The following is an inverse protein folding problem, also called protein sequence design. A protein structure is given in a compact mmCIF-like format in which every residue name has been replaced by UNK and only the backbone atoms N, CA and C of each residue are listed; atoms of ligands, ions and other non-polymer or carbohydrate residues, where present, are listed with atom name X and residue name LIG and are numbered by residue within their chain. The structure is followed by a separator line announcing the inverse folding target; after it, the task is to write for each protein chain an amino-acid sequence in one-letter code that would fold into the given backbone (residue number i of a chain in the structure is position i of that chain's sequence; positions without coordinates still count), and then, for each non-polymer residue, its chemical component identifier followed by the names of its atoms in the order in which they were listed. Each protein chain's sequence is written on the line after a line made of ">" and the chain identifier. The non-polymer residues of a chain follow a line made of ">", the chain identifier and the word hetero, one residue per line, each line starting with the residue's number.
data_IF_271188663229
#
_entry.id   IF_271188663229
#
_cell.length_a   1.000
_cell.length_b   1.000
_cell.length_c   1.000
_cell.angle_alpha   90.00
_cell.angle_beta   90.00
_cell.angle_gamma   90.00
#
_symmetry.space_group_name_H-M   'P 1'
#
loop_
_entity.id
_entity.type
_entity.pdbx_description
1 polymer ?
#
# COMPACT_ATOMS: atom_id res chain seq x y z
N UNK A 1 -8.83 30.44 4.37
CA UNK A 1 -8.17 29.91 5.12
C UNK A 1 -7.02 28.65 4.26
N UNK A 2 -7.81 27.89 3.61
CA UNK A 2 -7.39 27.00 2.58
C UNK A 2 -6.69 27.29 1.51
N UNK A 3 -6.52 28.49 0.81
CA UNK A 3 -5.73 29.29 -0.05
C UNK A 3 -5.14 30.23 0.62
N UNK A 4 -5.03 30.69 1.44
CA UNK A 4 -3.75 31.03 1.69
C UNK A 4 -2.30 30.60 1.90
N UNK A 5 -2.88 29.03 1.96
CA UNK A 5 -1.74 28.21 2.45
C UNK A 5 -1.05 27.16 1.12
N UNK A 6 -1.67 27.34 0.23
CA UNK A 6 -1.57 26.91 -1.62
C UNK A 6 -0.68 28.32 -1.72
N UNK A 7 -1.05 29.32 -2.05
CA UNK A 7 -0.28 30.20 -2.63
C UNK A 7 1.08 30.47 -1.91
N UNK A 8 1.59 30.37 -0.75
CA UNK A 8 2.94 30.55 -0.11
C UNK A 8 4.04 29.76 -0.54
N UNK A 9 4.06 28.19 -1.17
CA UNK A 9 4.75 27.12 -1.61
C UNK A 9 4.95 26.49 -2.54
N UNK A 10 4.59 27.21 -3.58
CA UNK A 10 4.36 27.26 -5.16
C UNK A 10 4.89 28.23 -6.14
N UNK A 11 6.10 29.26 -5.67
CA UNK A 11 6.22 30.19 -6.03
C UNK A 11 7.36 31.44 -6.03
N UNK A 12 8.87 30.11 -6.08
CA UNK A 12 10.10 31.15 -6.34
C UNK A 12 11.53 30.36 -7.00
N UNK A 13 10.86 30.09 -8.56
CA UNK A 13 12.13 29.78 -9.00
C UNK A 13 13.55 31.20 -8.72
N UNK A 14 14.26 30.56 -8.14
CA UNK A 14 15.63 31.04 -8.11
C UNK A 14 16.39 30.38 -7.51
N UNK A 15 18.02 30.19 -8.76
CA UNK A 15 18.85 29.20 -8.76
C UNK A 15 19.50 29.52 -7.60
N UNK A 16 19.43 29.50 -6.97
CA UNK A 16 20.81 28.85 -5.90
C UNK A 16 20.93 27.45 -5.21
N UNK A 17 21.66 26.71 -6.07
CA UNK A 17 22.66 25.92 -5.87
C UNK A 17 23.52 25.96 -4.55
N UNK A 18 23.45 26.01 -3.67
CA UNK A 18 23.73 26.25 -2.35
C UNK A 18 23.49 24.82 -1.51
N UNK A 19 24.91 23.66 -2.17
CA UNK A 19 24.44 22.61 -1.66
C UNK A 19 24.47 22.28 -0.70
N UNK A 20 22.92 22.21 0.05
CA UNK A 20 21.69 22.18 1.10
C UNK A 20 22.40 20.55 1.32
N UNK A 21 23.64 20.09 2.07
CA UNK A 21 24.11 19.54 2.93
C UNK A 21 22.94 19.29 4.09
N UNK A 22 22.19 18.55 4.20
CA UNK A 22 21.25 17.55 5.40
C UNK A 22 19.74 17.36 5.14
N UNK A 23 19.41 17.11 3.89
CA UNK A 23 18.05 16.51 3.79
C UNK A 23 18.93 14.83 3.23
N UNK A 24 19.80 14.82 3.44
CA UNK A 24 20.34 13.38 3.60
C UNK A 24 20.25 12.69 4.44
N UNK A 25 19.84 13.05 5.80
CA UNK A 25 19.66 12.10 6.72
C UNK A 25 18.71 11.62 7.33
N UNK A 26 17.22 11.78 6.75
CA UNK A 26 15.79 11.45 7.39
C UNK A 26 15.55 10.51 5.62
N UNK A 27 15.18 8.92 6.36
CA UNK A 27 14.98 8.62 5.17
C UNK A 27 14.14 9.23 4.24
N UNK A 28 14.12 9.33 2.99
CA UNK A 28 12.74 9.11 1.78
C UNK A 28 11.73 8.33 2.05
N UNK A 29 10.62 8.79 1.94
CA UNK A 29 8.98 8.23 2.14
C UNK A 29 8.37 8.28 0.40
N UNK A 30 7.99 7.00 -0.33
CA UNK A 30 7.78 7.50 -1.53
C UNK A 30 6.40 6.46 -1.20
N UNK A 31 5.32 7.27 -2.03
CA UNK A 31 3.90 6.67 -2.21
C UNK A 31 4.04 6.51 -3.64
N UNK A 32 3.55 5.09 -4.02
CA UNK A 32 3.45 4.20 -5.47
C UNK A 32 1.96 3.70 -5.55
N UNK A 33 1.27 4.18 -6.66
CA UNK A 33 0.30 3.45 -6.86
C UNK A 33 0.76 2.82 -8.15
N UNK A 34 0.02 1.58 -8.65
CA UNK A 34 0.18 0.91 -9.46
C UNK A 34 -1.29 0.84 -10.16
N UNK A 35 -1.13 1.38 -11.48
CA UNK A 35 -2.36 2.17 -12.47
C UNK A 35 -1.71 1.94 -13.78
N UNK A 36 -2.34 1.06 -14.41
CA UNK A 36 -1.92 1.02 -15.81
C UNK A 36 -3.02 2.03 -16.78
N UNK A 37 -3.86 2.53 -16.89
CA UNK A 37 -4.47 3.12 -17.21
C UNK A 37 -5.87 3.97 -16.34
N UNK A 38 -6.01 5.23 -17.49
CA UNK A 38 -6.75 5.92 -16.66
C UNK A 38 -8.48 5.20 -15.83
N UNK A 39 -8.53 5.39 -14.98
CA UNK A 39 -10.07 5.07 -14.23
C UNK A 39 -10.69 6.24 -13.80
N UNK A 40 -11.83 6.00 -13.16
CA UNK A 40 -12.74 6.81 -12.17
C UNK A 40 -12.13 6.95 -10.94
N UNK A 41 -11.85 5.71 -10.87
CA UNK A 41 -11.24 5.07 -9.20
C UNK A 41 -10.00 5.90 -8.96
N UNK A 42 -8.86 5.96 -10.03
CA UNK A 42 -8.12 6.37 -10.08
C UNK A 42 -7.55 8.08 -9.64
N UNK A 43 -8.70 8.41 -10.27
CA UNK A 43 -9.05 10.22 -10.69
C UNK A 43 -9.15 10.52 -9.05
N UNK A 44 -10.18 9.42 -8.17
CA UNK A 44 -10.44 9.81 -7.01
C UNK A 44 -9.29 9.62 -6.07
N UNK A 45 -8.56 8.49 -6.03
CA UNK A 45 -7.03 8.37 -5.36
C UNK A 45 -6.24 9.78 -5.59
N UNK A 46 -6.08 10.27 -7.00
CA UNK A 46 -5.44 11.24 -6.87
C UNK A 46 -5.91 12.53 -7.10
N UNK A 47 -6.77 13.14 -6.43
CA UNK A 47 -7.64 13.86 -6.04
C UNK A 47 -7.23 13.68 -4.41
N UNK A 48 -7.77 12.61 -3.68
CA UNK A 48 -7.36 12.25 -2.16
C UNK A 48 -5.74 12.29 -2.03
N UNK A 49 -5.12 12.20 -2.70
CA UNK A 49 -3.27 12.61 -3.03
C UNK A 49 -3.21 13.98 -2.83
N UNK A 50 -3.63 14.78 -3.53
CA UNK A 50 -3.02 16.05 -3.85
C UNK A 50 -4.04 16.99 -2.30
N UNK A 51 -5.11 16.38 -2.49
CA UNK A 51 -5.92 17.25 -1.06
C UNK A 51 -5.42 16.97 0.46
N UNK A 52 -4.55 15.79 0.40
CA UNK A 52 -4.16 15.56 1.67
C UNK A 52 -2.85 16.03 1.63
N UNK A 53 -2.13 16.79 0.45
CA UNK A 53 -0.66 17.05 -0.09
C UNK A 53 0.71 15.92 0.42
N UNK A 54 -0.09 14.55 -0.05
CA UNK A 54 0.89 13.59 -0.20
C UNK A 54 1.23 13.16 -1.55
N UNK A 55 2.60 13.21 -2.07
CA UNK A 55 2.99 13.13 -3.23
C UNK A 55 2.73 11.63 -3.77
N UNK A 56 2.00 11.72 -4.59
CA UNK A 56 1.98 9.69 -5.11
C UNK A 56 2.51 9.69 -6.69
N UNK A 57 3.22 8.43 -6.81
CA UNK A 57 3.50 8.27 -7.96
C UNK A 57 3.23 7.23 -8.75
N UNK A 58 2.27 7.56 -9.64
CA UNK A 58 1.52 6.19 -10.64
C UNK A 58 2.51 5.40 -11.49
N UNK A 59 2.94 4.34 -11.26
CA UNK A 59 3.95 3.49 -11.52
C UNK A 59 3.02 2.41 -12.73
N UNK A 60 3.64 1.82 -13.53
CA UNK A 60 2.93 0.76 -14.80
C UNK A 60 1.73 1.55 -15.69
N UNK A 61 1.96 2.77 -16.18
CA UNK A 61 1.04 3.45 -16.71
C UNK A 61 1.37 3.08 -18.61
N UNK A 62 0.66 2.27 -19.24
CA UNK A 62 0.44 1.84 -20.60
C UNK A 62 0.80 0.55 -20.50
N UNK A 63 1.07 -0.18 -19.64
CA UNK A 63 1.97 -1.54 -19.40
C UNK A 63 0.22 -2.54 -19.63
N UNK A 64 0.37 -3.27 -20.19
CA UNK A 64 -0.46 -4.76 -19.81
C UNK A 64 -0.42 -5.19 -18.39
N UNK A 65 -1.86 -4.91 -17.99
CA UNK A 65 -1.95 -5.23 -16.54
C UNK A 65 -1.85 -6.91 -15.81
N UNK A 66 -0.85 -7.15 -15.28
CA UNK A 66 -0.58 -8.20 -14.26
C UNK A 66 -0.35 -8.28 -12.79
N UNK A 67 -1.30 -8.79 -12.18
CA UNK A 67 -0.88 -8.51 -10.75
C UNK A 67 0.15 -9.28 -9.94
N UNK A 68 0.54 -10.21 -10.72
CA UNK A 68 1.72 -11.44 -10.63
C UNK A 68 3.29 -10.36 -10.78
N UNK A 69 3.13 -9.42 -11.69
CA UNK A 69 4.74 -8.70 -12.33
C UNK A 69 4.09 -7.48 -11.19
N UNK A 70 3.46 -6.59 -10.27
CA UNK A 70 3.42 -5.26 -9.73
C UNK A 70 4.42 -5.57 -8.69
N UNK A 71 4.86 -6.40 -7.71
CA UNK A 71 6.04 -6.07 -7.01
C UNK A 71 7.23 -5.87 -7.86
N UNK A 72 7.19 -6.45 -9.22
CA UNK A 72 8.59 -5.82 -10.12
C UNK A 72 8.55 -4.83 -10.83
N UNK A 73 7.87 -4.56 -11.01
CA UNK A 73 7.50 -2.49 -11.26
C UNK A 73 8.09 -2.07 -9.73
N UNK A 74 7.68 -2.17 -8.89
CA UNK A 74 8.08 -1.54 -7.64
C UNK A 74 9.44 -1.57 -7.27
N UNK A 75 10.07 -3.04 -7.74
CA UNK A 75 11.20 -2.84 -7.82
C UNK A 75 12.43 -2.52 -8.57
N UNK A 76 11.41 -2.11 -9.57
CA UNK A 76 12.28 -1.21 -10.81
C UNK A 76 12.09 -0.10 -10.46
N UNK A 77 11.08 0.42 -9.85
CA UNK A 77 11.03 2.23 -9.77
C UNK A 77 12.37 2.04 -8.16
N UNK A 78 12.55 1.34 -7.42
CA UNK A 78 13.41 1.52 -6.39
C UNK A 78 14.25 1.28 -6.64
N UNK A 79 15.08 0.75 -7.90
CA UNK A 79 16.21 0.72 -8.74
C UNK A 79 16.66 1.96 -9.52
N UNK A 80 15.34 2.42 -10.16
CA UNK A 80 15.82 3.36 -11.15
C UNK A 80 15.93 4.82 -9.97
N UNK A 81 15.25 5.17 -9.42
CA UNK A 81 15.40 6.34 -8.52
C UNK A 81 16.67 5.94 -7.25
N UNK A 82 17.17 5.14 -7.68
CA UNK A 82 18.22 5.01 -6.58
C UNK A 82 17.90 4.98 -5.15
N UNK A 83 16.69 4.68 -4.64
CA UNK A 83 16.42 4.43 -3.20
C UNK A 83 17.45 3.95 -2.60
N UNK A 84 17.63 4.20 -1.27
CA UNK A 84 18.61 3.55 -0.38
C UNK A 84 17.77 2.88 0.64
N UNK A 85 18.91 1.50 1.39
CA UNK A 85 17.99 0.51 2.04
C UNK A 85 17.20 1.33 3.45
N UNK A 86 17.56 2.54 3.88
CA UNK A 86 16.50 2.67 4.30
C UNK A 86 15.58 4.09 4.15
N UNK A 87 15.61 3.80 2.96
CA UNK A 87 13.88 4.58 2.52
C UNK A 87 12.96 3.84 2.25
N UNK A 88 11.55 4.47 2.60
CA UNK A 88 10.69 3.47 2.90
C UNK A 88 9.84 3.58 1.44
N UNK A 89 8.72 2.63 1.34
CA UNK A 89 8.17 2.81 -0.26
C UNK A 89 6.65 2.46 0.39
N UNK A 90 5.47 3.20 0.42
CA UNK A 90 4.14 2.68 0.63
C UNK A 90 3.88 2.48 -0.70
N UNK A 91 3.37 1.30 -1.03
CA UNK A 91 2.77 0.73 -2.42
C UNK A 91 1.42 0.31 -2.04
N UNK A 92 0.29 0.90 -3.17
CA UNK A 92 -0.85 0.44 -2.83
C UNK A 92 -1.88 0.87 -4.05
N UNK A 93 -2.95 0.10 -4.53
CA UNK A 93 -3.81 -0.31 -5.53
C UNK A 93 -4.50 1.17 -5.91
N UNK A 94 -4.09 1.73 -7.28
CA UNK A 94 -4.75 3.04 -7.86
C UNK A 94 -6.27 3.34 -7.71
N UNK A 95 -6.64 2.10 -8.32
CA UNK A 95 -8.16 2.27 -9.09
C UNK A 95 -9.45 2.32 -7.73
N UNK A 96 -8.97 1.42 -6.05
CA UNK A 96 -9.32 1.48 -5.38
C UNK A 96 -9.10 1.47 -4.01
N UNK A 97 -8.65 2.35 -3.97
CA UNK A 97 -7.75 2.99 -2.90
C UNK A 97 -8.38 4.56 -2.68
N UNK A 98 -8.21 5.13 -1.59
CA UNK A 98 -7.84 6.72 -1.66
C UNK A 98 -7.10 7.01 -0.16
N UNK A 99 -6.58 7.94 -0.18
CA UNK A 99 -5.35 8.34 1.31
C UNK A 99 -6.97 8.78 2.06
N UNK A 100 -6.59 9.22 3.32
CA UNK A 100 -7.57 9.61 4.27
C UNK A 100 -7.16 11.37 4.66
N UNK A 101 -6.14 11.56 4.89
CA UNK A 101 -5.28 13.09 5.10
C UNK A 101 -3.90 13.00 5.52
N UNK A 102 -3.31 14.02 5.54
CA UNK A 102 -1.77 14.17 5.49
C UNK A 102 -1.58 13.63 6.77
N UNK A 103 -2.15 14.01 8.27
CA UNK A 103 -2.20 13.55 9.48
C UNK A 103 -1.98 12.00 9.64
N UNK A 104 -3.00 11.44 8.95
CA UNK A 104 -2.78 9.52 9.29
C UNK A 104 -1.53 9.09 8.41
N UNK A 105 -1.43 9.88 7.42
CA UNK A 105 -0.14 9.72 6.84
C UNK A 105 0.91 9.76 7.45
N UNK A 106 1.30 10.81 8.29
CA UNK A 106 2.40 11.13 8.62
C UNK A 106 2.42 10.50 10.13
N UNK A 107 1.74 10.23 10.64
CA UNK A 107 1.53 9.47 11.81
C UNK A 107 1.78 7.90 11.68
N UNK A 108 1.23 7.27 10.36
CA UNK A 108 1.60 5.96 10.08
C UNK A 108 2.99 6.39 9.55
N UNK A 109 3.33 6.94 8.91
CA UNK A 109 5.09 7.12 8.62
C UNK A 109 5.95 7.12 9.63
N UNK A 110 5.70 7.71 10.92
CA UNK A 110 6.40 7.99 11.99
C UNK A 110 6.61 6.75 12.90
N UNK A 111 5.40 6.55 13.05
CA UNK A 111 5.57 5.30 13.93
C UNK A 111 6.40 3.93 13.01
N UNK A 112 5.91 3.97 11.37
CA UNK A 112 6.73 3.11 10.77
C UNK A 112 8.63 3.02 11.05
N UNK A 113 8.71 4.69 10.80
CA UNK A 113 10.21 4.76 10.90
C UNK A 113 10.67 4.56 12.49
N UNK A 114 10.19 5.04 13.51
CA UNK A 114 10.45 4.90 14.75
C UNK A 114 10.77 3.27 15.08
N UNK A 115 9.99 2.32 14.78
CA UNK A 115 9.51 1.33 14.67
C UNK A 115 10.33 0.14 13.90
N UNK A 116 10.74 0.62 13.08
CA UNK A 116 11.36 -0.83 12.29
C UNK A 116 12.94 -0.31 12.08
N UNK A 117 13.73 -1.26 11.29
CA UNK A 117 15.06 -1.62 11.72
C UNK A 117 15.21 -0.51 10.08
N UNK A 118 16.56 0.24 10.46
CA UNK A 118 16.29 1.11 9.32
C UNK A 118 17.60 0.13 7.68
N UNK A 119 18.40 -0.71 8.30
CA UNK A 119 19.08 -1.68 7.10
C UNK A 119 19.22 -2.61 7.96
N UNK A 120 19.45 -4.14 6.93
CA UNK A 120 19.82 -5.22 7.66
C UNK A 120 20.65 -5.41 8.15
N UNK A 121 21.67 -4.69 8.66
CA UNK A 121 22.67 -5.01 9.74
C UNK A 121 22.22 -4.72 10.68
N UNK A 122 21.16 -4.27 11.29
CA UNK A 122 20.97 -3.48 12.63
C UNK A 122 19.54 -4.37 13.15
N UNK A 123 18.93 -4.78 11.62
CA UNK A 123 17.84 -5.76 12.33
C UNK A 123 17.85 -6.70 13.17
N UNK A 124 16.76 -6.77 14.02
CA UNK A 124 16.62 -7.58 15.19
C UNK A 124 15.35 -8.52 15.03
N UNK A 125 15.39 -9.77 14.59
CA UNK A 125 14.31 -10.74 14.50
C UNK A 125 13.47 -11.00 16.21
N UNK A 126 15.04 -11.08 16.94
CA UNK A 126 14.54 -11.14 18.49
C UNK A 126 13.06 -10.31 18.68
N UNK A 127 13.73 -9.05 19.03
CA UNK A 127 13.04 -7.89 18.62
C UNK A 127 11.54 -7.84 17.88
N UNK A 128 11.21 -8.35 16.92
CA UNK A 128 10.85 -8.48 16.17
C UNK A 128 9.52 -9.41 16.75
N UNK A 129 10.15 -10.53 16.88
CA UNK A 129 9.22 -11.73 17.68
C UNK A 129 8.64 -11.40 19.02
N UNK A 130 9.52 -10.86 19.77
CA UNK A 130 8.67 -10.23 20.91
C UNK A 130 7.69 -9.25 20.87
N UNK A 131 7.55 -8.71 19.39
CA UNK A 131 6.59 -6.98 19.47
C UNK A 131 7.47 -5.85 20.03
N UNK A 132 8.58 -5.90 20.52
CA UNK A 132 9.71 -4.95 20.59
C UNK A 132 9.99 -4.06 19.59
N UNK A 133 10.10 -4.86 17.90
CA UNK A 133 10.16 -4.06 16.85
C UNK A 133 9.19 -4.33 16.05
N UNK A 134 9.10 -3.79 14.70
CA UNK A 134 8.07 -4.07 13.70
C UNK A 134 8.57 -4.23 12.61
N UNK A 135 7.85 -5.67 11.73
CA UNK A 135 8.78 -5.91 10.33
C UNK A 135 9.02 -5.03 9.52
N UNK A 136 9.86 -5.10 9.08
CA UNK A 136 10.77 -3.55 8.19
C UNK A 136 9.53 -4.14 6.77
N UNK A 137 8.86 -5.22 6.37
CA UNK A 137 7.55 -4.79 5.29
C UNK A 137 6.27 -5.43 6.13
N UNK A 138 5.04 -4.78 5.78
CA UNK A 138 3.73 -4.80 6.43
C UNK A 138 3.04 -4.86 4.80
N UNK A 139 2.13 -5.87 4.84
CA UNK A 139 1.26 -6.01 3.83
C UNK A 139 -0.36 -5.28 4.57
N UNK A 140 -0.99 -5.13 3.50
CA UNK A 140 -2.22 -4.34 4.15
C UNK A 140 -3.29 -5.90 4.93
N UNK A 141 -3.66 -6.07 6.01
CA UNK A 141 -4.77 -6.69 6.45
C UNK A 141 -6.22 -6.77 5.96
N UNK A 142 -6.90 -7.79 5.75
CA UNK A 142 -7.90 -8.26 5.44
C UNK A 142 -8.84 -9.01 6.02
N UNK A 143 -10.44 -9.33 6.04
CA UNK A 143 -11.47 -10.45 6.49
C UNK A 143 -11.30 -11.59 5.77
N UNK A 144 -11.14 -11.12 4.47
CA UNK A 144 -11.51 -12.42 3.13
C UNK A 144 -10.17 -12.44 2.79
N UNK A 145 -9.99 -14.22 2.62
CA UNK A 145 -8.51 -15.00 2.34
C UNK A 145 -8.91 -14.86 1.33
N UNK A 146 -7.66 -14.02 0.49
CA UNK A 146 -8.31 -14.72 -1.25
C UNK A 146 -6.44 -14.78 -1.88
N UNK A 147 -6.03 -16.18 -1.88
CA UNK A 147 -5.33 -16.38 -2.33
C UNK A 147 -5.25 -17.83 -3.18
N UNK A 148 -6.34 -17.20 -4.19
CA UNK A 148 -6.97 -18.53 -5.45
C UNK A 148 -5.54 -19.67 -6.04
N UNK A 149 -4.62 -19.10 -6.30
CA UNK A 149 -3.05 -20.01 -6.64
C UNK A 149 -2.61 -20.80 -5.62
N UNK A 150 -2.70 -20.87 -4.29
CA UNK A 150 -1.95 -21.68 -3.80
C UNK A 150 -2.18 -23.08 -4.00
N UNK A 151 -2.76 -23.46 -4.66
CA UNK A 151 -2.81 -24.93 -5.09
C UNK A 151 -2.22 -25.33 -5.66
N UNK A 152 -1.43 -24.33 -7.01
CA UNK A 152 -0.11 -24.61 -7.63
C UNK A 152 0.89 -25.60 -6.95
N UNK A 153 0.83 -24.98 -5.62
CA UNK A 153 1.98 -25.23 -4.68
C UNK A 153 1.40 -25.73 -3.38
N UNK A 154 0.42 -25.90 -2.92
CA UNK A 154 0.14 -26.66 -1.97
C UNK A 154 -1.35 -27.42 -2.29
N UNK A 155 -0.70 -29.01 -2.44
CA UNK A 155 -1.59 -30.16 -2.85
C UNK A 155 -2.64 -30.57 -1.87
N UNK A 156 -2.38 -30.61 -0.40
CA UNK A 156 -3.23 -30.97 0.61
C UNK A 156 -4.17 -29.89 0.86
N UNK A 157 -5.13 -30.20 1.73
CA UNK A 157 -6.24 -29.42 2.65
C UNK A 157 -7.63 -29.14 1.64
N UNK A 158 -8.42 -28.65 2.17
CA UNK A 158 -9.92 -28.40 1.49
C UNK A 158 -9.71 -28.26 -0.19
N UNK A 159 -10.99 -29.08 -0.62
CA UNK A 159 -10.71 -28.20 -2.00
C UNK A 159 -11.76 -26.87 -2.33
N UNK A 160 -12.49 -26.64 -1.64
CA UNK A 160 -12.99 -25.63 -2.13
C UNK A 160 -11.73 -24.17 -1.56
N UNK A 161 -11.44 -23.70 -2.73
CA UNK A 161 -10.43 -22.52 -2.44
C UNK A 161 -10.49 -21.55 -1.14
N UNK A 162 -12.18 -21.10 -0.64
CA UNK A 162 -11.76 -20.09 0.00
C UNK A 162 -11.38 -20.92 1.84
N UNK A 163 -11.95 -22.18 1.34
CA UNK A 163 -11.47 -23.06 2.74
C UNK A 163 -10.17 -23.17 3.09
N UNK A 164 -9.48 -23.45 1.46
CA UNK A 164 -7.97 -23.97 1.73
C UNK A 164 -7.39 -22.73 2.14
N UNK A 165 -7.81 -21.63 1.91
CA UNK A 165 -7.18 -20.33 1.75
C UNK A 165 -7.23 -20.63 3.41
N UNK A 166 -8.40 -20.12 4.35
CA UNK A 166 -8.67 -20.36 5.93
C UNK A 166 -7.47 -21.68 6.74
N UNK A 167 -7.81 -22.99 5.98
CA UNK A 167 -7.13 -24.04 6.28
C UNK A 167 -5.64 -23.27 6.28
N UNK A 168 -4.95 -22.87 5.14
CA UNK A 168 -3.98 -22.88 5.15
C UNK A 168 -2.90 -21.75 5.84
N UNK A 169 -3.39 -21.16 6.44
CA UNK A 169 -3.13 -20.08 7.22
C UNK A 169 -3.89 -19.95 9.19
N UNK A 170 -3.91 -21.08 9.21
CA UNK A 170 -4.03 -21.59 10.06
C UNK A 170 -3.21 -22.07 10.99
N UNK A 171 -1.85 -22.71 10.20
CA UNK A 171 -0.55 -23.04 10.31
C UNK A 171 0.13 -21.69 11.19
N UNK A 172 0.06 -20.19 10.49
CA UNK A 172 0.36 -18.80 10.89
C UNK A 172 0.01 -18.77 12.32
N UNK A 173 -1.40 -18.91 12.59
CA UNK A 173 -2.04 -18.74 14.37
C UNK A 173 -1.67 -20.19 15.09
N UNK A 174 -1.19 -21.30 14.65
CA UNK A 174 -0.61 -22.28 15.62
C UNK A 174 0.74 -22.39 15.63
N UNK A 175 1.51 -21.81 14.53
CA UNK A 175 2.94 -21.35 14.97
C UNK A 175 3.10 -20.25 16.32
N UNK A 176 2.29 -18.96 16.02
CA UNK A 176 2.01 -18.13 16.43
C UNK A 176 1.85 -18.30 18.04
N UNK A 177 0.84 -19.20 18.33
CA UNK A 177 0.30 -19.83 19.63
C UNK A 177 1.11 -21.23 20.51
N UNK A 178 2.81 -21.16 19.45
CA UNK A 178 3.45 -21.95 20.40
C UNK A 178 4.65 -21.22 20.97
N UNK A 179 4.59 -20.45 20.78
CA UNK A 179 5.77 -19.61 21.64
C UNK A 179 4.88 -18.39 22.80
N UNK A 180 5.14 -18.53 23.37
CA UNK A 180 4.75 -17.58 24.81
C UNK A 180 5.06 -16.15 24.59
N UNK A 181 6.09 -15.93 24.57
CA UNK A 181 7.16 -14.58 24.13
C UNK A 181 6.38 -14.20 22.60
N UNK A 182 5.58 -14.68 21.76
CA UNK A 182 5.22 -14.26 20.79
C UNK A 182 4.55 -12.80 20.46
N UNK A 183 4.76 -11.55 20.43
CA UNK A 183 4.53 -10.46 20.08
C UNK A 183 3.73 -9.70 18.67
N UNK A 184 4.44 -10.56 17.89
CA UNK A 184 4.64 -9.50 16.65
C UNK A 184 3.21 -10.24 15.53
N UNK A 185 2.31 -10.84 16.51
CA UNK A 185 0.89 -11.21 15.90
C UNK A 185 0.14 -11.00 17.04
N UNK A 186 -0.80 -9.82 16.77
CA UNK A 186 -2.21 -9.61 17.92
C UNK A 186 -2.97 -10.59 18.25
N UNK A 187 -2.74 -11.74 19.25
CA UNK A 187 -3.55 -12.60 18.82
C UNK A 187 -4.93 -12.28 19.24
N UNK A 188 -5.59 -11.44 19.94
CA UNK A 188 -7.06 -11.03 20.04
C UNK A 188 -7.54 -11.05 18.80
N UNK A 189 -7.00 -10.22 17.81
CA UNK A 189 -7.40 -9.54 16.54
C UNK A 189 -6.95 -10.15 15.39
N UNK A 190 -5.79 -11.04 14.99
CA UNK A 190 -5.45 -11.65 14.25
C UNK A 190 -6.50 -12.72 13.46
N UNK A 191 -6.46 -13.54 14.88
CA UNK A 191 -7.73 -14.79 13.86
C UNK A 191 -8.65 -14.43 12.61
N UNK A 192 -8.35 -14.72 11.67
CA UNK A 192 -9.44 -14.29 10.57
C UNK A 192 -8.59 -13.02 9.56
N UNK A 193 -7.40 -12.58 9.95
CA UNK A 193 -6.86 -11.37 9.38
C UNK A 193 -5.96 -12.40 8.26
N UNK A 194 -6.27 -11.68 6.93
CA UNK A 194 -5.14 -12.44 5.80
C UNK A 194 -4.33 -11.44 4.95
N UNK A 195 -3.92 -11.72 4.53
CA UNK A 195 -2.50 -10.67 3.35
C UNK A 195 -3.44 -10.26 2.79
N UNK A 196 -3.61 -8.96 2.65
CA UNK A 196 -3.72 -8.62 0.86
C UNK A 196 -2.68 -7.53 0.33
N UNK A 197 -2.50 -8.12 -0.62
CA UNK A 197 -1.59 -7.22 -1.59
C UNK A 197 -2.20 -6.43 -2.57
N UNK A 198 -2.96 -5.44 -1.93
CA UNK A 198 -3.42 -4.49 -2.76
C UNK A 198 -2.98 -2.86 -1.80
N UNK A 199 -2.40 -3.64 -0.80
CA UNK A 199 -1.28 -2.06 -0.23
C UNK A 199 -0.14 -3.06 0.33
N UNK A 200 1.16 -2.03 0.35
CA UNK A 200 2.36 -2.78 1.73
C UNK A 200 2.94 -1.11 1.90
N UNK A 201 4.00 -1.26 3.20
CA UNK A 201 4.85 -0.41 3.66
C UNK A 201 5.65 -1.10 3.65
N UNK A 202 7.52 -0.81 2.74
CA UNK A 202 8.42 -1.93 3.52
C UNK A 202 9.20 -0.65 3.52
N UNK A 203 10.22 -0.89 4.36
CA UNK A 203 12.26 -0.54 3.65
C UNK A 203 12.23 -1.46 2.69
N UNK A 204 13.30 -0.66 1.82
CA UNK A 204 13.69 -1.14 0.78
C UNK A 204 14.75 -2.45 0.86
N UNK A 205 15.69 -2.57 1.95
CA UNK A 205 16.16 -3.05 2.23
C UNK A 205 15.58 -4.35 2.45
N UNK A 206 14.58 -4.47 2.82
CA UNK A 206 13.02 -5.30 3.45
C UNK A 206 12.67 -6.13 2.08
N UNK A 207 12.29 -4.82 1.18
CA UNK A 207 11.69 -5.35 -0.23
C UNK A 207 12.24 -5.84 -0.81
N UNK A 208 13.52 -5.73 -1.39
CA UNK A 208 14.46 -6.10 -1.55
C UNK A 208 15.00 -7.40 -1.25
N UNK A 209 15.04 -7.81 -0.32
CA UNK A 209 15.18 -9.38 0.10
C UNK A 209 14.26 -10.26 -0.10
N UNK A 210 12.84 -9.72 0.23
CA UNK A 210 11.35 -10.28 0.33
C UNK A 210 11.16 -10.97 -1.87
N UNK A 211 11.69 -9.95 -2.09
CA UNK A 211 11.48 -9.98 -3.88
C UNK A 211 12.28 -11.34 -4.29
N UNK A 212 13.30 -11.38 -3.64
CA UNK A 212 14.57 -12.48 -3.89
C UNK A 212 13.39 -14.23 -3.67
N UNK A 213 12.88 -14.26 -2.86
CA UNK A 213 12.03 -15.68 -3.14
C UNK A 213 11.11 -15.36 -3.50
N UNK A 214 10.59 -13.81 -3.67
CA UNK A 214 9.44 -13.71 -4.75
C UNK A 214 9.25 -14.38 -6.52
N UNK A 215 10.64 -13.35 -6.89
CA UNK A 215 10.82 -13.87 -8.01
C UNK A 215 11.34 -15.33 -8.46
N UNK A 216 12.00 -15.91 -7.02
CA UNK A 216 11.84 -17.32 -7.16
C UNK A 216 10.68 -18.49 -7.23
N UNK A 217 9.22 -18.02 -6.39
CA UNK A 217 7.98 -18.54 -6.44
C UNK A 217 7.37 -18.56 -7.83
N UNK A 218 7.47 -16.84 -8.05
CA UNK A 218 6.79 -16.62 -9.69
C UNK A 218 7.52 -17.14 -10.76
N UNK A 219 8.99 -17.50 -10.73
CA UNK A 219 9.64 -18.50 -11.58
C UNK A 219 9.27 -19.83 -11.69
N UNK A 220 8.60 -20.52 -11.23
CA UNK A 220 7.95 -21.77 -10.89
C UNK A 220 7.06 -22.20 -12.11
N UNK A 221 6.14 -21.02 -12.25
CA UNK A 221 5.02 -21.18 -13.63
C UNK A 221 4.59 -20.02 -14.04
N UNK A 222 4.29 -19.88 -14.99
CA UNK A 222 3.32 -19.40 -16.24
C UNK A 222 2.08 -18.63 -15.54
N UNK A 223 1.44 -19.97 -14.46
CA UNK A 223 0.28 -19.82 -14.33
C UNK A 223 -0.29 -18.44 -13.24
N UNK A 224 0.82 -17.91 -12.76
CA UNK A 224 0.56 -16.89 -11.75
C UNK A 224 0.03 -15.54 -12.54
N UNK A 225 -1.30 -15.44 -11.89
CA UNK A 225 -1.50 -14.01 -12.20
C UNK A 225 -2.01 -12.86 -10.96
N UNK A 226 -2.45 -13.80 -9.62
CA UNK A 226 -2.23 -13.25 -8.60
C UNK A 226 -1.37 -13.05 -7.93
N UNK A 227 -0.51 -11.91 -7.85
CA UNK A 227 0.76 -11.56 -6.90
C UNK A 227 0.46 -11.98 -5.07
N UNK A 228 -0.82 -11.45 -4.50
CA UNK A 228 -1.23 -11.81 -3.23
C UNK A 228 -1.89 -13.51 -2.99
N UNK A 229 -1.61 -14.38 -3.90
CA UNK A 229 -1.47 -15.74 -3.90
C UNK A 229 -0.11 -16.28 -3.29
N UNK A 230 1.12 -15.58 -4.43
CA UNK A 230 2.00 -15.64 -3.45
C UNK A 230 3.03 -15.27 -2.81
N UNK A 231 2.13 -13.79 -2.21
CA UNK A 231 2.75 -13.61 -0.92
C UNK A 231 2.22 -13.87 0.10
N UNK A 232 0.88 -14.78 -0.18
CA UNK A 232 0.14 -15.60 1.19
C UNK A 232 1.18 -16.74 1.63
N UNK A 233 1.97 -17.02 0.32
CA UNK A 233 2.35 -18.82 0.49
C UNK A 233 3.64 -18.27 1.29
N UNK A 234 4.71 -17.34 0.60
CA UNK A 234 5.85 -16.64 1.21
C UNK A 234 5.44 -16.19 2.86
N UNK A 235 4.61 -15.47 3.09
CA UNK A 235 3.55 -15.24 4.32
C UNK A 235 3.88 -16.69 5.32
N UNK A 236 3.12 -17.53 4.96
CA UNK A 236 3.19 -18.67 6.07
C UNK A 236 4.05 -19.33 5.80
N UNK A 237 5.31 -18.89 5.09
CA UNK A 237 6.41 -20.22 4.91
C UNK A 237 7.45 -19.36 6.07
N UNK A 238 7.41 -17.92 5.81
CA UNK A 238 8.02 -17.15 6.69
C UNK A 238 8.07 -17.24 8.05
N UNK A 239 6.64 -17.26 8.27
CA UNK A 239 6.47 -17.18 10.11
C UNK A 239 5.94 -18.50 10.51
N UNK A 240 6.04 -19.87 9.61
CA UNK A 240 5.92 -21.14 10.13
C UNK A 240 7.14 -21.54 10.10
N UNK A 241 8.05 -20.90 9.51
CA UNK A 241 9.70 -21.04 9.45
C UNK A 241 9.58 -22.83 8.95
N UNK A 242 8.78 -23.39 7.71
CA UNK A 242 8.66 -24.51 7.06
C UNK A 242 9.64 -24.68 6.52
N UNK A 243 10.04 -26.32 7.77
CA UNK A 243 11.38 -27.02 7.17
C UNK A 243 11.50 -27.36 5.64
N UNK A 244 10.46 -27.86 4.89
CA UNK A 244 10.04 -28.82 4.07
C UNK A 244 10.50 -27.78 2.88
N UNK A 245 10.09 -26.42 2.98
CA UNK A 245 10.27 -25.18 1.84
C UNK A 245 12.07 -25.13 2.00
N UNK A 246 13.00 -25.07 1.23
CA UNK A 246 14.06 -24.75 0.91
C UNK A 246 14.13 -23.23 1.36
N UNK A 247 14.95 -22.47 1.88
CA UNK A 247 15.38 -21.36 2.27
C UNK A 247 15.29 -20.26 1.47
N UNK A 248 15.38 -20.94 0.03
CA UNK A 248 15.76 -19.99 -1.17
C UNK A 248 14.50 -19.57 -1.24
N UNK A 249 13.01 -20.16 -1.02
CA UNK A 249 11.83 -19.71 -1.47
C UNK A 249 11.17 -18.98 -0.16
N UNK A 250 11.91 -18.70 0.67
CA UNK A 250 11.42 -18.27 2.29
C UNK A 250 11.89 -16.94 2.13
N UNK A 251 10.75 -16.07 2.72
CA UNK A 251 11.14 -14.56 3.20
C UNK A 251 12.03 -15.14 4.82
N UNK A 252 13.38 -14.48 5.12
CA UNK A 252 13.46 -14.48 6.64
C UNK A 252 12.52 -14.07 7.35
N UNK A 253 12.70 -15.02 8.51
CA UNK A 253 11.81 -15.04 9.93
C UNK A 253 11.80 -12.90 10.15
N UNK A 254 10.52 -12.87 10.47
CA UNK A 254 10.26 -11.28 11.05
C UNK A 254 10.30 -10.01 9.99
N UNK A 255 11.04 -10.49 8.77
CA UNK A 255 11.25 -9.57 7.73
C UNK A 255 9.41 -9.07 7.52
N UNK A 256 8.64 -10.36 7.16
CA UNK A 256 7.65 -9.77 6.44
C UNK A 256 6.20 -9.80 7.36
N UNK A 257 5.17 -9.04 7.69
CA UNK A 257 3.62 -9.45 8.45
C UNK A 257 2.85 -8.32 7.78
N UNK A 258 1.96 -8.26 8.52
CA UNK A 258 0.75 -7.13 8.25
C UNK A 258 0.13 -6.39 9.16
N UNK A 259 -0.36 -5.44 8.50
CA UNK A 259 -0.26 -4.19 9.35
C UNK A 259 -2.23 -4.58 10.17
N UNK A 260 -1.33 -5.16 11.26
CA UNK A 260 -2.80 -5.30 12.22
C UNK A 260 -3.13 -4.52 12.98
N UNK A 261 -2.71 -2.92 13.29
CA UNK A 261 -3.30 -2.09 13.73
C UNK A 261 -4.05 -0.93 12.63
N UNK A 262 -3.95 -1.69 11.15
CA UNK A 262 -4.50 -0.61 10.46
C UNK A 262 -4.18 0.97 10.38
N UNK A 263 -2.62 1.07 10.60
CA UNK A 263 -1.77 2.40 10.66
C UNK A 263 -1.88 2.53 9.12
N UNK A 264 -1.55 1.94 8.26
CA UNK A 264 -1.77 2.57 6.85
C UNK A 264 -2.60 2.32 6.10
N UNK A 265 -3.14 0.43 6.26
CA UNK A 265 -4.21 0.25 5.27
C UNK A 265 -5.45 -0.67 6.23
N UNK A 266 -6.86 0.10 6.07
CA UNK A 266 -7.51 -0.38 6.31
C UNK A 266 -8.75 -0.88 4.99
N UNK A 267 -8.52 -2.39 5.01
CA UNK A 267 -9.36 -3.03 3.97
C UNK A 267 -11.43 -3.14 4.46
N UNK A 268 -12.24 -2.18 4.24
CA UNK A 268 -13.68 -2.80 5.24
C UNK A 268 -14.11 -3.53 4.92
N UNK A 269 -14.76 -4.46 5.50
CA UNK A 269 -15.71 -5.57 5.68
C UNK A 269 -16.50 -5.25 6.67
N UNK A 270 -17.39 -5.32 6.24
CA UNK A 270 -19.06 -5.01 7.27
C UNK A 270 -19.03 -3.38 8.24
N UNK A 271 -18.17 -2.91 8.56
CA UNK A 271 -17.72 -2.15 9.72
C UNK A 271 -16.72 -1.39 9.79
N UNK A 272 -16.30 0.22 9.91
CA UNK A 272 -15.26 0.53 9.90
C UNK A 272 -14.46 0.79 11.39
N UNK A 273 -13.70 0.45 11.46
CA UNK A 273 -13.07 0.13 13.04
C UNK A 273 -11.15 1.13 13.33
N UNK A 274 -11.30 1.75 12.34
CA UNK A 274 -10.00 2.56 12.24
C UNK A 274 -9.98 3.88 11.95
N UNK A 275 -8.69 4.28 12.11
CA UNK A 275 -8.07 5.65 11.33
C UNK A 275 -7.12 5.46 10.61
N UNK A 276 -6.74 4.50 8.99
CA UNK A 276 -5.66 4.29 8.73
C UNK A 276 -5.09 5.53 7.61
N UNK A 277 -4.29 5.19 7.25
CA UNK A 277 -3.54 6.31 5.96
C UNK A 277 -4.41 6.53 4.61
N UNK A 278 -4.72 5.26 4.77
CA UNK A 278 -5.33 4.74 3.23
C UNK A 278 -6.36 3.58 3.33
N UNK A 279 -7.41 3.76 3.21
CA UNK A 279 -8.70 3.09 2.22
C UNK A 279 -8.45 2.44 1.33
N UNK A 280 -8.47 0.94 1.43
CA UNK A 280 -8.37 0.38 0.13
C UNK A 280 -10.06 -0.67 0.06
N UNK A 281 -10.43 -0.39 -0.68
CA UNK A 281 -11.84 -1.12 -1.58
C UNK A 281 -11.87 -2.54 -1.76
N UNK A 282 -11.44 -2.78 -1.39
CA UNK A 282 -10.75 -4.73 -1.95
C UNK A 282 -11.86 -5.30 -2.11
N UNK A 283 -11.81 -6.22 -3.49
CA UNK A 283 -13.00 -6.98 -3.37
C UNK A 283 -14.13 -6.76 -3.93
N UNK A 284 -15.11 -8.04 -3.58
CA UNK A 284 -16.65 -7.14 -4.68
C UNK A 284 -17.15 -5.17 -4.18
N UNK A 285 -17.62 -5.03 -4.61
CA UNK A 285 -18.51 -3.67 -4.22
C UNK A 285 -19.62 -3.79 -3.00
N UNK A 286 -20.54 -5.33 -3.08
CA UNK A 286 -21.23 -4.96 -2.22
C UNK A 286 -20.81 -5.84 -0.49
N UNK A 287 -19.16 -5.57 -0.12
CA UNK A 287 -19.13 -5.74 0.83
C UNK A 287 -18.60 -4.09 1.11
N UNK A 288 -18.25 -3.49 0.48
CA UNK A 288 -18.24 -1.97 1.57
C UNK A 288 -18.89 -0.90 0.82
N UNK A 289 -19.21 -0.91 -0.30
CA UNK A 289 -20.41 0.30 -1.12
C UNK A 289 -21.45 1.50 -0.11
N UNK A 290 -22.28 0.55 1.37
CA UNK A 290 -22.60 0.45 1.79
C UNK A 290 -22.22 1.70 2.46
N UNK A 291 -20.54 1.39 3.03
CA UNK A 291 -19.83 1.87 4.44
C UNK A 291 -18.92 3.13 3.26
N UNK A 292 -19.30 3.13 2.13
CA UNK A 292 -18.68 4.73 1.41
C UNK A 292 -18.59 6.11 2.06
N UNK A 293 -20.49 6.63 2.62
CA UNK A 293 -20.39 7.42 3.64
C UNK A 293 -19.64 7.85 4.82
N UNK A 294 -19.64 6.91 5.23
CA UNK A 294 -19.17 6.40 6.72
C UNK A 294 -17.45 6.90 5.91
N UNK A 295 -16.93 5.80 5.39
CA UNK A 295 -15.42 6.23 4.89
C UNK A 295 -15.12 7.35 4.35
N UNK A 296 -15.85 7.70 3.28
CA UNK A 296 -15.52 9.07 3.02
C UNK A 296 -15.16 10.35 3.89
N UNK A 297 -16.15 10.06 5.41
CA UNK A 297 -16.59 10.82 6.31
C UNK A 297 -14.93 10.94 7.29
N UNK A 298 -14.52 9.68 7.16
CA UNK A 298 -12.84 9.46 7.82
C UNK A 298 -12.04 10.35 7.03
N UNK A 299 -12.49 10.74 5.82
CA UNK A 299 -11.59 11.40 5.29
C UNK A 299 -11.60 13.01 5.56
N UNK A 300 -10.53 13.53 6.01
CA UNK A 300 -10.15 15.04 6.48
C UNK A 300 -10.50 15.86 5.30
N UNK A 301 -9.60 15.41 3.87
CA UNK A 301 -9.94 16.53 2.34
C UNK A 301 -11.36 16.08 2.57
N UNK A 302 -12.22 15.53 2.40
CA UNK A 302 -13.61 15.61 1.97
C UNK A 302 -14.21 15.93 2.83
N UNK A 303 -14.40 16.20 4.07
CA UNK A 303 -15.19 17.21 4.82
C UNK A 303 -14.54 18.65 4.17
N UNK A 304 -13.37 18.68 4.37
CA UNK A 304 -12.79 19.97 3.85
C UNK A 304 -13.59 20.47 2.20
N UNK A 305 -13.44 19.30 1.26
CA UNK A 305 -13.96 19.33 0.03
C UNK A 305 -16.05 19.98 0.23
N UNK A 306 -16.27 19.46 1.57
CA UNK A 306 -17.93 19.73 1.04
C UNK A 306 -18.33 21.04 1.97
N UNK A 307 -17.00 21.25 3.01
CA UNK A 307 -17.49 22.21 3.49
C UNK A 307 -17.34 23.63 2.91
N UNK A 308 -16.13 23.44 2.40
CA UNK A 308 -16.10 24.39 1.26
C UNK A 308 -17.04 24.49 0.06
N UNK A 309 -18.08 25.16 0.59
CA UNK A 309 -19.19 25.10 -0.60
C UNK A 309 -19.25 25.82 -1.94
N UNK A 310 -18.93 24.33 -2.77
CA UNK A 310 -18.07 24.74 -4.12
C UNK A 310 -16.91 25.38 -4.14
N UNK A 311 -15.84 24.71 -4.20
CA UNK A 311 -14.82 24.86 -5.19
C UNK A 311 -14.83 26.28 -5.97
N UNK A 312 -14.83 27.35 -5.72
CA UNK A 312 -15.12 28.31 -6.53
C UNK A 312 -13.72 27.96 -8.17
N UNK A 313 -14.74 28.85 -8.70
CA UNK A 313 -14.01 28.35 -10.57
C UNK A 313 -12.38 28.61 -10.45
N UNK A 314 -11.75 29.23 -9.29
CA UNK A 314 -10.57 29.66 -9.43
C UNK A 314 -9.99 28.51 -8.41
N UNK A 315 -10.36 28.02 -7.65
CA UNK A 315 -10.04 26.42 -6.90
C UNK A 315 -10.10 25.81 -7.86
N UNK A 316 -11.33 25.09 -8.33
CA UNK A 316 -11.43 24.10 -9.49
C UNK A 316 -9.78 24.19 -10.60
N UNK A 317 -9.57 25.88 -10.82
CA UNK A 317 -9.11 26.04 -12.05
C UNK A 317 -7.24 25.50 -11.39
N UNK A 318 -6.90 25.76 -10.04
CA UNK A 318 -5.76 25.79 -9.63
C UNK A 318 -5.72 24.16 -9.53
N UNK A 319 -6.69 23.61 -8.77
CA UNK A 319 -6.37 21.83 -8.69
C UNK A 319 -6.07 21.30 -10.36
N UNK A 320 -7.04 21.31 -11.12
CA UNK A 320 -6.72 21.08 -12.55
C UNK A 320 -5.02 21.19 -12.67
N UNK A 321 -4.80 22.55 -12.08
CA UNK A 321 -3.38 22.63 -12.75
C UNK A 321 -2.51 22.23 -12.08
N UNK A 322 -2.77 21.54 -11.37
CA UNK A 322 -1.35 20.44 -10.18
C UNK A 322 -1.06 19.47 -11.19
N UNK A 323 0.11 19.58 -10.79
CA UNK A 323 0.80 17.91 -11.44
C UNK A 323 0.81 16.67 -10.75
N UNK A 324 0.66 15.67 -11.36
CA UNK A 324 0.95 14.46 -10.86
C UNK A 324 1.96 13.94 -11.53
N UNK A 325 2.61 12.95 -11.03
CA UNK A 325 4.23 11.99 -11.86
C UNK A 325 3.28 11.08 -11.89
N UNK A 326 3.88 10.56 -13.22
CA UNK A 326 3.31 9.18 -14.01
C UNK A 326 4.50 8.45 -14.44
N UNK A 327 5.02 7.56 -13.95
CA UNK A 327 6.21 6.60 -14.75
C UNK A 327 5.52 5.96 -15.54
N UNK A 328 5.49 5.84 -16.94
CA UNK A 328 5.61 5.19 -17.95
C UNK A 328 6.07 3.79 -18.09
N UNK A 329 5.16 2.69 -19.10
CA UNK A 329 5.97 1.62 -19.41
C UNK A 329 7.01 1.83 -19.78
N UNK A 330 7.81 2.41 -20.33
CA UNK A 330 9.23 2.58 -20.64
C UNK A 330 10.05 3.01 -19.71
N UNK A 331 9.31 3.32 -18.62
CA UNK A 331 10.24 3.98 -17.41
C UNK A 331 10.75 5.55 -17.76
N UNK A 332 10.32 6.20 -18.24
CA UNK A 332 9.92 7.92 -18.86
C UNK A 332 9.07 7.76 -17.63
N UNK A 333 9.30 9.23 -17.17
CA UNK A 333 9.09 9.85 -15.85
C UNK A 333 8.15 11.33 -16.77
N UNK A 334 6.52 11.50 -16.46
CA UNK A 334 5.60 12.04 -17.36
C UNK A 334 4.91 13.10 -15.64
N UNK A 335 5.39 14.46 -16.03
CA UNK A 335 4.48 15.17 -15.15
C UNK A 335 2.84 15.82 -15.89
N UNK A 336 2.19 15.41 -15.36
CA UNK A 336 0.80 15.88 -16.10
C UNK A 336 -0.18 16.18 -15.24
N UNK A 337 -1.10 17.41 -15.46
CA UNK A 337 -1.79 18.32 -14.92
C UNK A 337 -3.10 17.10 -14.92
N UNK A 338 -3.73 17.49 -13.39
CA UNK A 338 -4.38 16.51 -13.24
C UNK A 338 -5.93 16.77 -13.97
N UNK A 339 -6.32 18.11 -14.12
CA UNK A 339 -7.73 18.65 -15.42
C UNK A 339 -7.26 17.48 -16.50
N UNK A 340 -6.00 17.33 -17.22
CA UNK A 340 -6.26 16.62 -18.25
C UNK A 340 -6.08 15.24 -18.17
N UNK A 341 -6.07 14.62 -17.05
CA UNK A 341 -6.45 13.17 -16.89
C UNK A 341 -7.74 12.72 -16.15
N UNK A 342 -8.30 13.96 -14.84
CA UNK A 342 -9.94 13.68 -14.57
C UNK A 342 -10.68 14.34 -14.44
N UNK A 343 -11.95 14.59 -14.64
CA UNK A 343 -12.75 15.56 -14.98
C UNK A 343 -12.56 16.70 -13.96
N UNK A 344 -12.43 17.74 -13.67
CA UNK A 344 -12.86 18.54 -12.70
C UNK A 344 -13.79 18.69 -11.86
N UNK A 345 -15.31 18.39 -12.98
CA UNK A 345 -16.81 18.51 -12.29
C UNK A 345 -17.23 17.31 -11.96
N UNK A 346 -16.72 16.04 -11.81
CA UNK A 346 -16.93 14.93 -11.81
C UNK A 346 -16.23 14.55 -10.34
N UNK A 347 -14.80 15.11 -10.09
CA UNK A 347 -13.94 14.90 -8.90
C UNK A 347 -14.59 15.66 -7.97
N UNK A 348 -15.06 16.61 -7.72
CA UNK A 348 -15.91 17.44 -6.54
C UNK A 348 -17.26 17.00 -6.68
N UNK A 349 -17.56 16.05 -7.62
CA UNK A 349 -19.23 15.92 -7.19
C UNK A 349 -18.90 14.96 -5.78
N UNK A 350 -19.61 15.06 -4.89
CA UNK A 350 -19.94 14.23 -3.48
C UNK A 350 -21.01 12.99 -3.64
N UNK A 351 -21.80 12.48 -4.70
CA UNK A 351 -22.44 11.51 -4.98
C UNK A 351 -21.24 10.51 -6.02
N UNK A 352 -20.74 11.05 -7.35
CA UNK A 352 -19.19 10.79 -7.72
C UNK A 352 -18.59 10.40 -7.08
N UNK A 353 -18.25 11.04 -5.90
CA UNK A 353 -17.07 10.60 -5.27
C UNK A 353 -17.45 9.36 -4.07
N UNK A 354 -18.79 9.03 -3.31
CA UNK A 354 -19.18 8.28 -2.61
C UNK A 354 -19.60 7.29 -3.66
N UNK A 355 -19.91 7.24 -5.54
CA UNK A 355 -20.37 5.95 -6.33
C UNK A 355 -18.78 4.99 -6.26
N UNK A 356 -20.09 3.37 -6.74
CA UNK A 356 -18.59 2.47 -6.93
C UNK A 356 -17.90 2.83 -8.02
N UNK A 357 -16.73 3.41 -7.96
CA UNK A 357 -16.00 3.60 -9.15
C UNK A 357 -15.10 2.32 -10.23
N UNK A 358 -15.11 2.73 -11.00
CA UNK A 358 -14.20 1.64 -11.95
C UNK A 358 -12.70 2.01 -12.02
N UNK A 359 -12.18 0.54 -12.04
CA UNK A 359 -10.50 0.41 -11.50
C UNK A 359 -10.07 0.62 -12.58
#
# INVERSE_FOLDING_TARGET
>A
RFFSLLSETLVKDDVQFVKAESESERPRVVFLVIQTRKSPGWCRMLLSSLLSEVSVVSIGFGKRYNHAKRPLWILDYIDNEGLRDEDVVVAFDGGDAFITGSFQVKQAVDRFLEATAPTAAVFNVTAVHRGEATAPLLFSSERLCFAPLMKILISSGPQKRARKCVWYYSKVWEAMNASADQGMVPFTSAKGLFLNAGGMVGRVWAIREALKAYKKVLGLTDQWWCDQSIWALLYVWSLTRTTNVSPDFRIPYGILNLDYHHNFFQCPYGEVVAHPAIIHLSGAQRNWAALMPELMNHATWFSNLKSSLQMTRDGLTQLSNLFVKIVTCDGETRFRRFGALCSPRKVIDPDWLLSPLRK
#
